data_IF_872101197514
#
_entry.id   IF_872101197514
#
_cell.length_a   1.000
_cell.length_b   1.000
_cell.length_c   1.000
_cell.angle_alpha   90.00
_cell.angle_beta   90.00
_cell.angle_gamma   90.00
#
_symmetry.space_group_name_H-M   'P 1'
#
loop_
_entity.id
_entity.type
_entity.pdbx_description
1 polymer ?
#
# COMPACT_ATOMS: atom_id res chain seq x y z
N UNK A 1 19.91 13.08 14.26
CA UNK A 1 19.76 12.55 12.83
C UNK A 1 18.16 12.35 12.32
N UNK A 2 17.98 12.68 11.39
CA UNK A 2 16.34 12.68 10.46
C UNK A 2 16.35 11.29 9.77
N UNK A 3 15.42 10.85 10.30
CA UNK A 3 14.88 9.68 9.77
C UNK A 3 13.91 9.86 8.70
N UNK A 4 13.81 9.60 7.29
CA UNK A 4 12.75 9.71 6.35
C UNK A 4 12.08 8.35 6.32
N UNK A 5 10.68 8.70 6.36
CA UNK A 5 9.90 7.43 6.78
C UNK A 5 9.32 7.71 4.98
N UNK A 6 8.33 6.68 4.28
CA UNK A 6 7.43 6.66 3.48
C UNK A 6 6.13 6.23 3.93
N UNK A 7 5.23 7.22 3.05
CA UNK A 7 3.95 7.03 3.47
C UNK A 7 2.88 6.98 2.46
N UNK A 8 2.17 6.45 2.95
CA UNK A 8 0.79 5.84 1.68
C UNK A 8 0.19 7.87 1.60
N UNK A 9 0.49 8.00 0.36
CA UNK A 9 -0.22 9.33 0.28
C UNK A 9 -1.59 9.86 0.51
N UNK A 10 -2.41 9.20 0.78
CA UNK A 10 -4.14 9.23 1.01
C UNK A 10 -3.93 9.34 2.97
N UNK A 11 -2.81 8.94 3.17
CA UNK A 11 -3.17 9.21 4.81
C UNK A 11 -2.61 10.67 4.96
N UNK A 12 -1.76 11.43 3.90
CA UNK A 12 -1.53 12.65 3.86
C UNK A 12 -2.36 13.73 3.50
N UNK A 13 -3.86 12.87 2.87
CA UNK A 13 -4.53 14.25 2.86
C UNK A 13 -4.73 14.31 1.14
N UNK A 14 -3.87 13.45 0.24
CA UNK A 14 -4.19 13.22 -1.09
C UNK A 14 -5.19 12.49 -1.65
N UNK A 15 -5.94 12.97 -2.49
CA UNK A 15 -7.73 11.69 -2.98
C UNK A 15 -7.02 10.55 -3.92
N UNK A 16 -6.40 9.94 -3.64
CA UNK A 16 -5.42 8.74 -5.05
C UNK A 16 -5.86 7.79 -4.16
N UNK A 17 -6.85 7.80 -3.24
CA UNK A 17 -7.89 6.00 -3.12
C UNK A 17 -8.57 5.53 -4.67
N UNK A 18 -8.96 4.39 -4.80
CA UNK A 18 -9.77 4.43 -6.08
C UNK A 18 -10.78 5.27 -6.21
N UNK A 19 -11.55 5.37 -5.12
CA UNK A 19 -12.80 6.57 -5.39
C UNK A 19 -12.46 8.21 -5.00
N UNK A 20 -11.22 8.12 -4.95
CA UNK A 20 -10.70 9.46 -5.59
C UNK A 20 -11.05 10.18 -4.44
N UNK A 21 -10.75 9.65 -3.32
CA UNK A 21 -10.88 10.09 -1.23
C UNK A 21 -9.93 10.60 -1.23
N UNK A 22 -9.77 10.44 0.11
CA UNK A 22 -8.23 9.91 1.10
C UNK A 22 -8.31 10.17 2.48
N UNK A 23 -7.73 9.21 3.19
CA UNK A 23 -7.77 9.06 4.65
C UNK A 23 -6.62 9.60 5.44
N UNK A 24 -7.02 11.02 5.68
CA UNK A 24 -5.95 11.89 5.93
C UNK A 24 -5.74 11.60 7.67
N UNK A 25 -4.33 11.89 7.98
CA UNK A 25 -3.82 11.27 9.52
C UNK A 25 -3.07 12.78 9.89
N UNK A 26 -3.66 13.64 10.76
CA UNK A 26 -3.34 14.47 11.39
C UNK A 26 -1.29 14.21 11.27
N UNK A 27 -1.42 13.69 12.40
CA UNK A 27 0.40 13.39 12.17
C UNK A 27 1.15 12.84 11.35
N UNK A 28 0.50 12.06 10.34
CA UNK A 28 1.50 11.64 9.18
C UNK A 28 1.23 13.29 8.18
N UNK A 29 0.12 14.15 8.27
CA UNK A 29 0.40 15.96 7.51
C UNK A 29 1.50 15.95 8.28
N UNK A 30 1.97 16.40 9.12
CA UNK A 30 2.62 16.98 10.45
C UNK A 30 4.20 16.51 9.66
N UNK A 31 4.17 15.27 9.79
CA UNK A 31 5.51 14.96 9.24
C UNK A 31 5.82 15.45 7.98
N UNK A 32 4.70 15.23 7.14
CA UNK A 32 4.97 15.21 5.43
C UNK A 32 6.11 16.76 5.59
N UNK A 33 4.89 17.84 6.24
CA UNK A 33 5.05 19.54 6.48
C UNK A 33 6.49 19.78 6.74
N UNK A 34 6.96 18.66 7.64
CA UNK A 34 8.19 19.20 8.43
C UNK A 34 9.08 18.52 7.67
N UNK A 35 9.04 17.69 6.59
CA UNK A 35 10.16 16.68 5.57
C UNK A 35 10.46 15.74 6.39
N UNK A 36 9.87 15.14 6.89
CA UNK A 36 10.19 13.81 7.48
C UNK A 36 9.36 12.74 6.70
N UNK A 37 8.94 12.47 6.27
CA UNK A 37 7.82 11.68 5.53
C UNK A 37 7.70 12.40 4.31
N UNK A 38 8.08 11.08 3.10
CA UNK A 38 7.70 11.23 2.04
C UNK A 38 6.14 10.28 1.52
N UNK A 39 5.67 11.10 0.50
CA UNK A 39 4.65 10.23 -0.19
C UNK A 39 4.48 9.43 -1.23
N UNK A 40 3.96 8.40 -1.21
CA UNK A 40 3.76 7.47 -2.23
C UNK A 40 2.37 6.96 -2.29
N UNK A 41 1.81 6.29 -3.28
CA UNK A 41 0.72 5.37 -3.97
C UNK A 41 1.24 4.78 -4.67
N UNK A 42 1.12 3.29 -4.63
CA UNK A 42 1.73 2.53 -5.27
C UNK A 42 1.09 1.92 -6.73
N UNK A 43 -0.36 2.29 -5.97
CA UNK A 43 -1.20 1.68 -7.40
C UNK A 43 -1.12 3.18 -8.49
N UNK A 44 -0.83 4.25 -8.24
CA UNK A 44 -0.60 5.23 -9.64
C UNK A 44 0.77 5.06 -10.14
N UNK A 45 1.63 4.40 -9.09
CA UNK A 45 3.17 4.57 -9.17
C UNK A 45 3.16 2.55 -10.54
N UNK A 46 2.32 2.18 -10.28
CA UNK A 46 1.40 0.92 -10.91
C UNK A 46 1.36 1.35 -12.53
N UNK A 47 0.47 2.83 -12.54
CA UNK A 47 0.03 3.08 -14.12
C UNK A 47 -1.82 3.08 -13.64
N UNK A 48 -1.78 2.88 -12.26
CA UNK A 48 -3.35 2.86 -12.50
C UNK A 48 -3.68 5.01 -12.18
N UNK A 49 -5.08 5.44 -12.31
CA UNK A 49 -5.62 6.56 -12.48
C UNK A 49 -6.71 6.52 -11.33
N UNK A 50 -7.01 7.64 -11.13
CA UNK A 50 -8.33 7.76 -9.76
C UNK A 50 -8.80 9.15 -10.30
N UNK A 51 -10.49 8.43 -10.54
CA UNK A 51 -10.96 7.06 -9.57
C UNK A 51 -10.35 6.16 -10.51
N UNK A 52 -11.12 5.16 -9.94
CA UNK A 52 -10.50 3.35 -10.72
C UNK A 52 -11.26 2.46 -10.02
N UNK A 53 -11.23 1.18 -10.40
CA UNK A 53 -12.57 0.22 -9.91
C UNK A 53 -11.44 -0.26 -8.47
N UNK A 54 -12.06 -1.00 -7.48
CA UNK A 54 -11.64 -1.49 -6.00
C UNK A 54 -11.34 -2.91 -6.66
N UNK A 55 -10.23 -3.38 -6.12
CA UNK A 55 -9.46 -4.65 -6.66
C UNK A 55 -9.20 -5.17 -5.16
N UNK A 56 -9.53 -6.46 -4.99
CA UNK A 56 -8.76 -7.50 -4.16
C UNK A 56 -7.75 -8.41 -4.87
N UNK A 57 -7.33 -9.35 -3.59
CA UNK A 57 -5.88 -10.63 -4.12
C UNK A 57 -7.46 -11.62 -3.96
N UNK A 58 -7.00 -12.34 -5.25
CA UNK A 58 -8.05 -13.81 -4.82
C UNK A 58 -7.28 -14.73 -5.19
N UNK A 59 -7.00 -15.78 -4.03
CA UNK A 59 -6.37 -16.91 -4.32
C UNK A 59 -5.40 -17.10 -3.09
N UNK A 60 -5.46 -15.76 -2.30
CA UNK A 60 -4.28 -15.66 -1.07
C UNK A 60 -3.96 -14.15 -0.48
N UNK A 61 -2.74 -14.32 -0.35
CA UNK A 61 -2.03 -13.00 0.08
C UNK A 61 -1.24 -12.17 -0.85
N UNK A 62 -0.50 -11.25 -0.74
CA UNK A 62 0.36 -10.48 -1.31
C UNK A 62 1.49 -10.99 -1.30
N UNK A 63 1.95 -12.28 -0.46
CA UNK A 63 3.45 -13.02 -0.58
C UNK A 63 2.92 -13.95 -2.01
N UNK A 64 1.51 -14.43 -1.87
CA UNK A 64 1.21 -15.61 -2.54
C UNK A 64 0.93 -14.75 -4.23
N UNK A 65 0.82 -13.62 -4.16
CA UNK A 65 0.85 -12.95 -6.10
C UNK A 65 1.92 -12.60 -5.94
N UNK A 66 2.99 -12.49 -5.31
CA UNK A 66 4.60 -12.51 -5.77
C UNK A 66 4.92 -13.62 -6.14
N UNK A 67 4.60 -14.60 -5.45
CA UNK A 67 5.32 -16.14 -5.76
C UNK A 67 4.25 -16.59 -7.22
N UNK A 68 3.58 -15.93 -7.85
CA UNK A 68 2.40 -15.80 -8.94
C UNK A 68 1.78 -17.26 -8.54
N UNK A 69 1.18 -17.68 -7.31
CA UNK A 69 -0.06 -18.28 -6.85
C UNK A 69 -1.01 -17.94 -6.19
N UNK A 70 -1.29 -16.06 -6.36
CA UNK A 70 -2.34 -15.45 -6.26
C UNK A 70 -2.80 -14.45 -7.06
N UNK A 71 -3.72 -13.79 -7.47
CA UNK A 71 -4.01 -12.37 -8.61
C UNK A 71 -4.80 -11.10 -7.78
N UNK A 72 -4.19 -10.45 -8.28
CA UNK A 72 -5.36 -8.97 -8.07
C UNK A 72 -6.29 -8.77 -8.93
N UNK A 73 -7.54 -8.96 -8.62
CA UNK A 73 -8.92 -8.69 -9.74
C UNK A 73 -9.78 -7.46 -8.92
N UNK A 74 -10.08 -7.16 -9.82
CA UNK A 74 -10.78 -5.54 -9.82
C UNK A 74 -12.88 -6.09 -10.08
N UNK A 75 -13.22 -5.47 -9.76
CA UNK A 75 -14.77 -5.91 -9.02
C UNK A 75 -15.13 -6.39 -10.28
N UNK A 76 -14.90 -5.83 -12.17
CA UNK A 76 -15.69 -5.90 -12.69
C UNK A 76 -14.97 -7.58 -13.44
N UNK A 77 -13.99 -8.05 -12.70
CA UNK A 77 -13.12 -9.34 -13.18
C UNK A 77 -12.13 -9.20 -13.63
N UNK A 78 -11.62 -7.65 -14.34
CA UNK A 78 -9.88 -7.85 -14.97
C UNK A 78 -9.47 -7.82 -13.91
N UNK A 79 -8.18 -8.59 -14.44
CA UNK A 79 -6.81 -9.10 -14.29
C UNK A 79 -5.41 -8.29 -13.82
N UNK A 80 -5.93 -6.95 -13.07
CA UNK A 80 -4.48 -6.13 -12.81
C UNK A 80 -3.13 -6.54 -11.77
N UNK A 81 -3.07 -8.29 -11.71
CA UNK A 81 -2.23 -8.10 -11.20
C UNK A 81 -0.94 -7.67 -11.50
N UNK A 82 -0.41 -7.36 -12.83
CA UNK A 82 1.32 -7.05 -13.08
C UNK A 82 1.07 -5.67 -13.28
N UNK A 83 -0.15 -5.08 -12.54
CA UNK A 83 -0.35 -3.77 -12.34
C UNK A 83 0.23 -3.20 -10.85
N UNK A 84 -0.48 -4.32 -9.88
CA UNK A 84 0.43 -4.33 -8.81
C UNK A 84 1.73 -4.58 -7.86
N UNK A 85 2.23 -5.15 -9.37
CA UNK A 85 3.09 -6.04 -9.04
C UNK A 85 4.24 -4.67 -9.64
N UNK A 86 4.18 -4.60 -10.93
CA UNK A 86 4.82 -3.31 -10.80
C UNK A 86 4.84 -1.88 -10.00
N UNK A 87 3.73 -1.67 -9.11
CA UNK A 87 4.12 -0.48 -8.12
C UNK A 87 4.00 -0.85 -7.22
N UNK A 88 4.67 -2.36 -6.44
CA UNK A 88 4.97 -2.74 -5.33
C UNK A 88 6.78 -2.61 -6.04
N UNK A 89 7.17 -3.29 -7.33
CA UNK A 89 8.66 -2.69 -7.17
C UNK A 89 8.90 -1.42 -7.22
N UNK A 90 8.45 -0.66 -8.12
CA UNK A 90 8.42 1.09 -7.81
C UNK A 90 8.67 1.74 -6.56
N UNK A 91 7.51 1.24 -5.37
CA UNK A 91 7.84 1.84 -4.39
C UNK A 91 8.81 1.18 -3.25
N UNK A 92 9.63 -0.19 -3.75
CA UNK A 92 10.52 -0.76 -3.42
C UNK A 92 11.82 0.03 -4.04
N UNK A 93 12.03 0.50 -5.03
CA UNK A 93 12.77 1.43 -5.30
C UNK A 93 12.94 2.41 -4.88
N UNK A 94 12.18 2.99 -4.77
CA UNK A 94 12.01 4.54 -4.33
C UNK A 94 12.27 4.44 -2.85
N UNK A 95 12.53 3.44 -1.80
CA UNK A 95 12.29 3.15 -0.30
C UNK A 95 13.69 2.90 -0.16
N UNK A 96 14.11 1.90 -1.25
CA UNK A 96 15.63 1.84 -1.20
C UNK A 96 16.40 3.09 -1.34
N UNK A 97 16.14 3.95 -2.69
CA UNK A 97 16.58 4.87 -2.91
C UNK A 97 16.66 6.39 -1.86
N UNK A 98 15.85 6.14 -1.13
CA UNK A 98 15.54 7.41 0.20
C UNK A 98 16.00 6.72 1.24
N UNK A 99 16.41 5.33 1.28
CA UNK A 99 16.81 5.05 2.77
C UNK A 99 15.78 4.64 3.92
N UNK A 100 14.79 4.43 3.38
CA UNK A 100 13.98 4.62 4.08
C UNK A 100 13.92 3.15 5.85
N UNK A 101 13.84 3.31 6.33
CA UNK A 101 13.63 1.90 7.43
C UNK A 101 11.94 2.10 7.59
N UNK A 102 11.23 2.39 7.90
CA UNK A 102 9.84 2.44 8.23
C UNK A 102 9.23 2.97 7.01
N UNK A 103 7.96 2.35 6.71
CA UNK A 103 6.81 2.85 5.85
C UNK A 103 5.62 2.82 6.45
N UNK A 104 4.55 3.95 6.59
CA UNK A 104 3.18 3.82 6.95
C UNK A 104 2.46 3.34 5.75
N UNK A 105 1.67 2.13 5.59
CA UNK A 105 0.93 2.34 4.45
C UNK A 105 -0.35 2.00 5.03
N UNK A 106 -1.59 2.43 4.30
CA UNK A 106 -2.85 2.11 4.19
C UNK A 106 -3.03 0.57 4.86
N UNK A 107 -4.13 0.46 5.51
CA UNK A 107 -4.71 -0.88 6.34
C UNK A 107 -5.67 -1.38 4.95
N UNK A 108 -5.83 -2.42 4.47
CA UNK A 108 -6.78 -3.24 4.14
C UNK A 108 -6.76 -3.19 2.39
N UNK A 109 -5.77 -2.12 1.76
CA UNK A 109 -5.79 -2.61 0.27
C UNK A 109 -4.78 -3.38 0.03
N UNK A 110 -5.66 -4.32 -1.17
CA UNK A 110 -4.96 -5.10 -2.06
C UNK A 110 -3.16 -4.69 -2.31
N UNK A 111 -2.57 -3.70 -2.31
CA UNK A 111 -1.09 -3.36 -1.87
C UNK A 111 -0.73 -2.50 -0.91
N UNK A 112 -1.33 -2.13 -0.06
CA UNK A 112 -0.71 -1.90 1.17
C UNK A 112 -1.08 -2.13 2.72
N UNK A 113 -2.16 -3.15 2.06
CA UNK A 113 -2.54 -3.56 3.92
C UNK A 113 -1.59 -4.42 4.64
N UNK A 114 -1.08 -4.17 5.37
CA UNK A 114 0.08 -4.57 6.67
C UNK A 114 -0.29 -6.02 7.41
N UNK A 115 -1.51 -5.88 7.85
CA UNK A 115 -1.98 -7.02 9.08
C UNK A 115 -3.11 -7.90 8.44
N UNK A 116 -4.14 -7.05 7.55
CA UNK A 116 -5.16 -7.20 6.96
C UNK A 116 -5.59 -7.01 5.37
N UNK A 117 -6.36 -7.71 4.56
CA UNK A 117 -6.70 -7.02 3.25
C UNK A 117 -8.10 -7.95 3.01
N UNK A 118 -9.08 -7.27 2.36
CA UNK A 118 -9.95 -8.12 1.70
C UNK A 118 -9.96 -9.63 1.33
N UNK A 119 -10.84 -10.50 1.08
CA UNK A 119 -10.57 -11.70 1.10
C UNK A 119 -10.45 -11.99 -0.21
N UNK A 120 -11.36 -11.41 -1.57
CA UNK A 120 -11.41 -11.51 -2.76
C UNK A 120 -12.74 -11.74 -3.29
N UNK A 121 -13.64 -11.81 -2.34
CA UNK A 121 -15.27 -11.98 -2.70
C UNK A 121 -15.90 -10.91 -3.03
N UNK A 122 -15.24 -9.76 -2.46
CA UNK A 122 -16.13 -8.47 -2.97
C UNK A 122 -17.16 -7.99 -2.03
N UNK A 123 -16.94 -9.08 -0.78
CA UNK A 123 -18.41 -9.16 0.07
C UNK A 123 -17.89 -8.21 1.82
N UNK A 124 -16.85 -7.51 1.75
CA UNK A 124 -16.44 -6.44 2.81
C UNK A 124 -15.72 -7.79 3.84
N UNK A 125 -15.78 -8.77 3.81
CA UNK A 125 -14.80 -9.71 4.61
C UNK A 125 -13.25 -9.23 4.55
N UNK A 126 -12.87 -9.57 5.63
CA UNK A 126 -11.12 -9.35 5.75
C UNK A 126 -10.62 -10.82 6.08
N UNK A 127 -9.23 -10.68 5.83
CA UNK A 127 -8.36 -11.80 6.02
C UNK A 127 -7.20 -11.22 6.03
N UNK A 128 -6.27 -12.10 7.69
CA UNK A 128 -4.86 -11.58 7.70
C UNK A 128 -4.34 -11.65 6.49
N UNK A 129 -3.16 -11.02 6.77
CA UNK A 129 -2.00 -11.05 5.17
C UNK A 129 -1.98 -9.50 5.11
N UNK A 130 -1.27 -9.81 3.72
CA UNK A 130 -0.58 -7.93 3.59
C UNK A 130 -0.93 -7.94 1.94
N UNK A 131 -1.06 -6.98 2.08
CA UNK A 131 -1.24 -6.29 0.17
C UNK A 131 -0.51 -7.08 -0.24
N UNK A 132 0.09 -6.64 -1.57
CA UNK A 132 1.63 -7.22 -2.55
C UNK A 132 2.74 -5.58 -2.28
N UNK A 133 2.29 -5.14 -2.15
CA UNK A 133 3.40 -3.67 -1.62
C UNK A 133 4.10 -4.30 -0.49
N UNK A 134 3.13 -4.60 0.59
CA UNK A 134 3.39 -4.49 1.81
C UNK A 134 4.59 -5.79 2.06
N UNK A 135 3.82 -6.82 1.41
CA UNK A 135 4.96 -7.78 1.33
C UNK A 135 5.86 -8.13 0.68
N UNK A 136 6.27 -7.22 -0.24
CA UNK A 136 7.52 -7.46 -0.96
C UNK A 136 8.62 -6.25 -0.28
N UNK A 137 7.88 -4.99 0.64
CA UNK A 137 8.69 -4.23 1.77
C UNK A 137 8.97 -5.29 3.12
N UNK A 138 8.12 -5.70 3.60
CA UNK A 138 8.70 -6.97 4.56
C UNK A 138 9.46 -7.70 4.17
N UNK A 139 9.67 -8.11 3.07
CA UNK A 139 10.44 -9.64 2.37
C UNK A 139 11.79 -8.62 2.85
N UNK A 140 12.55 -7.25 2.30
CA UNK A 140 13.34 -7.03 2.19
C UNK A 140 13.74 -5.92 3.12
N UNK A 141 13.06 -6.75 4.31
CA UNK A 141 14.02 -6.21 5.76
C UNK A 141 13.20 -4.91 6.23
N UNK A 142 12.28 -3.62 5.44
CA UNK A 142 11.86 -2.44 5.48
C UNK A 142 10.72 -2.76 6.70
N UNK A 143 10.29 -2.09 7.68
CA UNK A 143 8.90 -2.30 8.88
C UNK A 143 8.10 -1.76 8.45
N UNK A 144 7.11 -2.11 7.89
CA UNK A 144 5.86 -1.80 7.80
C UNK A 144 4.93 -1.99 8.58
N UNK A 145 4.19 -0.01 9.12
CA UNK A 145 3.33 0.11 9.70
C UNK A 145 1.92 0.30 9.38
N UNK A 146 1.35 0.49 9.84
CA UNK A 146 0.13 0.66 8.93
C UNK A 146 -0.57 2.35 10.46
N UNK A 147 -1.71 2.91 10.04
CA UNK A 147 -2.15 4.12 10.48
C UNK A 147 -2.59 3.80 12.08
N UNK A 148 -2.86 3.09 12.06
CA UNK A 148 -3.04 2.04 13.50
C UNK A 148 -1.97 2.48 14.09
N UNK A 149 -0.72 1.92 13.61
CA UNK A 149 0.85 2.32 14.42
C UNK A 149 1.30 3.46 14.64
N UNK A 150 1.08 4.46 14.19
CA UNK A 150 1.49 5.58 14.55
C UNK A 150 2.00 6.48 15.66
N UNK A 151 1.20 5.66 16.74
CA UNK A 151 1.98 6.06 17.84
C UNK A 151 3.96 5.37 18.09
N UNK A 152 4.10 4.44 17.67
CA UNK A 152 5.55 4.31 17.27
C UNK A 152 6.48 5.21 16.71
N UNK A 153 5.96 6.48 16.03
CA UNK A 153 6.46 7.40 15.38
C UNK A 153 7.28 8.53 16.62
#
# INVERSE_FOLDING_TARGET
MLFLILVSSCLAGIECRYDGTHRLKEKIRCLVEEKKAVTVCPELLGGFFTPRQSAEIVGGTGKDVLAGNAKVIEKSGRDVTDLYVKGAYKTLEMALKLQVTHVVLKQFSPSCGSKAIYNGTFSGERIQGEGVTSALLSKTGIIVLSEEDLYYL
#
